data_IF_885286061409
#
_entry.id   IF_885286061409
#
_cell.length_a   1.000
_cell.length_b   1.000
_cell.length_c   1.000
_cell.angle_alpha   90.00
_cell.angle_beta   90.00
_cell.angle_gamma   90.00
#
_symmetry.space_group_name_H-M   'P 1'
#
loop_
_entity.id
_entity.type
_entity.pdbx_description
1 polymer ?
#
# COMPACT_ATOMS: atom_id res chain seq x y z
N UNK A 1 5.63 -6.79 -1.95
CA UNK A 1 6.15 -5.77 -0.78
C UNK A 1 5.43 -5.67 0.35
N UNK A 2 4.45 -5.50 0.39
CA UNK A 2 3.17 -5.80 1.65
C UNK A 2 2.40 -6.68 1.31
N UNK A 3 1.98 -7.52 1.92
CA UNK A 3 0.85 -8.62 2.67
C UNK A 3 0.36 -8.74 3.69
N UNK A 4 -0.70 -9.01 3.91
CA UNK A 4 -1.10 -10.01 5.16
C UNK A 4 -2.32 -10.91 4.35
N UNK A 5 -2.34 -11.73 5.52
CA UNK A 5 -3.22 -12.87 5.19
C UNK A 5 -2.70 -13.97 4.74
N UNK A 6 -3.13 -15.14 5.38
CA UNK A 6 -2.45 -16.40 4.32
C UNK A 6 -2.29 -16.48 3.08
N UNK A 7 -1.65 -17.17 2.34
CA UNK A 7 -1.11 -17.53 1.11
C UNK A 7 -2.08 -18.10 -0.10
N UNK A 8 -3.68 -18.54 0.19
CA UNK A 8 -4.31 -18.43 -0.57
C UNK A 8 -5.36 -17.82 -1.04
N UNK A 9 -5.80 -17.86 -2.33
CA UNK A 9 -6.09 -16.71 -3.58
C UNK A 9 -7.51 -15.95 -2.84
N UNK A 10 -8.16 -16.45 -2.21
CA UNK A 10 -9.11 -15.88 -1.42
C UNK A 10 -9.11 -15.13 0.00
N UNK A 11 -8.20 -15.52 0.46
CA UNK A 11 -7.45 -14.98 1.85
C UNK A 11 -6.65 -13.91 1.75
N UNK A 12 -5.99 -13.76 1.01
CA UNK A 12 -4.96 -12.46 0.85
C UNK A 12 -5.26 -11.19 0.31
N UNK A 13 -4.09 -10.49 0.92
CA UNK A 13 -4.03 -9.21 0.80
C UNK A 13 -3.28 -8.62 0.57
N UNK A 14 -2.31 -8.13 -1.03
CA UNK A 14 -1.41 -8.04 -1.59
C UNK A 14 -1.56 -6.52 -2.08
N UNK A 15 -0.30 -5.78 -1.78
CA UNK A 15 0.23 -4.52 -2.49
C UNK A 15 2.06 -5.29 -3.09
N UNK A 16 1.92 -5.57 -4.17
CA UNK A 16 3.70 -5.33 -4.69
C UNK A 16 3.54 -4.86 -6.55
N UNK A 17 5.03 -5.06 -6.78
CA UNK A 17 5.29 -5.09 -8.07
C UNK A 17 4.88 -6.20 -9.10
N UNK A 18 3.95 -5.52 -10.00
CA UNK A 18 3.48 -6.54 -11.12
C UNK A 18 4.68 -6.26 -12.49
N UNK A 19 5.24 -7.46 -12.49
CA UNK A 19 6.35 -7.08 -13.76
C UNK A 19 5.40 -7.67 -15.20
N UNK A 20 6.12 -6.86 -15.98
CA UNK A 20 5.25 -6.71 -17.64
C UNK A 20 6.55 -6.34 -18.46
N UNK A 21 7.23 -7.35 -18.92
CA UNK A 21 8.26 -7.09 -19.61
C UNK A 21 9.66 -6.83 -18.63
N UNK A 22 10.19 -5.88 -19.46
CA UNK A 22 11.06 -4.83 -18.60
C UNK A 22 10.79 -3.65 -17.19
N UNK A 23 9.71 -3.61 -17.42
CA UNK A 23 8.95 -2.81 -16.28
C UNK A 23 8.18 -3.66 -15.18
N UNK A 24 8.18 -2.46 -14.45
CA UNK A 24 6.75 -3.22 -13.22
C UNK A 24 5.94 -2.27 -12.68
N UNK A 25 5.23 -2.29 -12.27
CA UNK A 25 3.87 -1.39 -11.83
C UNK A 25 3.56 -1.85 -10.54
N UNK A 26 2.88 -0.70 -9.98
CA UNK A 26 2.10 -1.14 -8.52
C UNK A 26 1.20 -1.81 -8.65
N UNK A 27 0.71 -3.11 -7.80
CA UNK A 27 -0.48 -4.06 -8.05
C UNK A 27 -0.56 -4.34 -6.55
N UNK A 28 -2.28 -4.33 -6.62
CA UNK A 28 -3.01 -5.06 -5.81
C UNK A 28 -3.53 -6.29 -5.45
N UNK A 29 -3.74 -6.94 -5.18
CA UNK A 29 -4.33 -8.13 -5.22
C UNK A 29 -4.97 -8.93 -4.02
N UNK A 30 -6.51 -9.24 -4.34
CA UNK A 30 -7.71 -9.70 -3.13
C UNK A 30 -8.32 -10.57 -4.05
N UNK A 31 -8.83 -11.73 -3.17
CA UNK A 31 -9.94 -12.76 -3.65
C UNK A 31 -9.95 -13.11 -5.39
N UNK A 32 -8.82 -12.97 -5.71
CA UNK A 32 -8.25 -13.46 -6.83
C UNK A 32 -8.84 -12.67 -8.10
N UNK A 33 -8.71 -10.95 -7.29
CA UNK A 33 -8.80 -9.87 -8.12
C UNK A 33 -7.60 -9.59 -8.24
N UNK A 34 -7.57 -8.37 -9.16
CA UNK A 34 -6.38 -7.26 -8.92
C UNK A 34 -6.37 -6.16 -10.04
N UNK A 35 -6.00 -5.02 -9.58
CA UNK A 35 -5.54 -3.76 -9.53
C UNK A 35 -4.54 -3.11 -9.90
N UNK A 36 -3.39 -3.14 -11.30
CA UNK A 36 -2.39 -2.29 -11.19
C UNK A 36 -2.52 -0.72 -11.65
N UNK A 37 -1.17 -0.02 -11.72
CA UNK A 37 -0.99 1.07 -12.34
C UNK A 37 -0.44 1.29 -13.63
N UNK A 38 0.13 2.43 -14.24
CA UNK A 38 0.93 2.27 -15.69
C UNK A 38 2.06 3.25 -15.59
N UNK A 39 2.52 3.98 -14.16
CA UNK A 39 3.66 4.27 -14.19
C UNK A 39 4.65 3.22 -13.78
N UNK A 40 6.13 2.87 -14.20
CA UNK A 40 6.86 1.98 -14.06
C UNK A 40 7.71 2.38 -12.88
N UNK A 41 7.59 1.63 -11.52
CA UNK A 41 8.12 1.45 -9.98
C UNK A 41 9.51 0.83 -10.03
N UNK A 42 10.38 0.01 -11.17
CA UNK A 42 11.16 -0.53 -11.07
C UNK A 42 12.29 -0.01 -12.17
N UNK A 43 12.56 1.29 -12.04
CA UNK A 43 13.69 1.80 -12.59
C UNK A 43 14.50 2.60 -10.92
N UNK A 44 15.32 2.34 -10.22
CA UNK A 44 15.80 1.91 -9.78
C UNK A 44 16.63 3.71 -8.80
N UNK A 45 14.72 3.97 -8.62
CA UNK A 45 14.86 5.29 -8.21
C UNK A 45 13.67 5.30 -6.67
N UNK A 46 13.72 6.41 -5.79
CA UNK A 46 12.92 6.07 -4.94
C UNK A 46 11.01 6.97 -5.27
N UNK A 47 10.17 5.93 -5.65
CA UNK A 47 8.89 5.72 -5.52
C UNK A 47 7.91 6.34 -4.22
N UNK A 48 7.41 7.25 -4.31
CA UNK A 48 6.10 6.78 -2.92
C UNK A 48 4.80 6.32 -3.79
N UNK A 49 4.63 5.16 -2.66
CA UNK A 49 3.96 4.36 -3.19
C UNK A 49 2.18 4.60 -2.07
N UNK A 50 1.16 5.14 -2.84
CA UNK A 50 -0.23 4.70 -1.66
C UNK A 50 -1.09 4.23 -2.51
N UNK A 51 -2.02 3.05 -1.55
CA UNK A 51 -2.91 3.05 -2.25
C UNK A 51 -4.16 2.55 -1.26
N UNK A 52 -5.15 3.27 -1.52
CA UNK A 52 -6.42 3.34 -1.14
C UNK A 52 -7.84 2.77 -1.45
N UNK A 53 -8.38 1.85 -0.83
CA UNK A 53 -9.41 1.16 -0.56
C UNK A 53 -10.41 2.33 0.13
N UNK A 54 -11.57 2.86 -0.75
CA UNK A 54 -12.25 3.73 -0.55
C UNK A 54 -13.97 3.72 0.54
N UNK A 55 -13.83 4.28 0.83
CA UNK A 55 -15.28 3.58 1.84
C UNK A 55 -16.53 3.30 1.15
N UNK A 56 -17.00 2.24 1.08
CA UNK A 56 -18.32 1.56 0.43
C UNK A 56 -17.79 1.11 -0.47
N UNK A 57 -16.44 0.84 -1.16
CA UNK A 57 -15.90 0.08 -2.50
C UNK A 57 -16.25 -1.09 -2.51
N UNK A 58 -16.39 -1.97 -2.89
CA UNK A 58 -16.91 -3.59 -2.88
C UNK A 58 -16.13 -4.64 -3.95
N UNK A 59 -14.96 -4.25 -4.76
CA UNK A 59 -14.44 -4.49 -5.56
C UNK A 59 -12.92 -4.06 -5.81
N UNK A 60 -12.48 -5.33 -6.04
CA UNK A 60 -10.99 -4.89 -6.12
C UNK A 60 -10.26 -3.66 -7.51
N UNK A 61 -11.23 -3.65 -8.30
CA UNK A 61 -10.52 -2.33 -9.46
C UNK A 61 -11.19 -0.97 -8.50
N UNK A 62 -11.85 -0.75 -7.13
CA UNK A 62 -12.51 0.02 -6.42
C UNK A 62 -11.08 0.64 -6.08
N UNK A 63 -10.33 0.03 -5.76
CA UNK A 63 -8.89 0.63 -5.27
C UNK A 63 -8.01 1.73 -6.22
N UNK A 64 -7.40 3.03 -5.49
CA UNK A 64 -7.23 4.16 -6.27
C UNK A 64 -6.05 3.41 -5.49
N UNK A 65 -5.02 3.70 -6.99
CA UNK A 65 -3.77 3.38 -6.84
C UNK A 65 -2.52 4.87 -7.18
N UNK A 66 -2.08 5.21 -5.94
CA UNK A 66 -0.78 6.63 -6.35
C UNK A 66 0.10 6.29 -6.43
N UNK A 67 0.76 6.77 -7.14
CA UNK A 67 2.63 6.74 -7.50
C UNK A 67 2.89 8.04 -7.87
N UNK A 68 3.93 8.25 -6.69
CA UNK A 68 4.82 10.01 -6.79
C UNK A 68 3.51 10.82 -6.62
N UNK A 69 2.67 10.84 -5.88
CA UNK A 69 1.25 11.50 -5.38
C UNK A 69 0.09 11.53 -6.67
N UNK A 70 0.48 10.74 -7.76
CA UNK A 70 -0.69 10.88 -8.77
C UNK A 70 -1.50 9.60 -9.14
N UNK A 71 -2.63 9.87 -8.97
CA UNK A 71 -3.69 8.73 -9.30
C UNK A 71 -3.22 8.07 -10.76
N UNK A 72 -2.79 6.71 -10.71
CA UNK A 72 -2.48 5.82 -11.71
C UNK A 72 -3.72 5.37 -12.59
N UNK A 73 -3.70 5.49 -13.55
CA UNK A 73 -5.01 4.33 -14.69
C UNK A 73 -5.18 2.89 -13.75
N UNK A 74 -6.17 2.24 -13.90
CA UNK A 74 -6.69 1.01 -13.97
C UNK A 74 -6.78 0.36 -14.90
N UNK A 75 -5.63 -1.28 -14.38
CA UNK A 75 -5.83 -2.49 -15.52
C UNK A 75 -6.08 -3.75 -14.06
N UNK A 76 -6.41 -4.78 -15.38
CA UNK A 76 -6.59 -5.75 -14.36
C UNK A 76 -7.77 -6.58 -14.25
N UNK A 77 -8.38 -7.43 -13.19
CA UNK A 77 -9.39 -8.18 -13.33
C UNK A 77 -10.32 -8.17 -11.85
N UNK A 78 -11.58 -7.20 -12.25
CA UNK A 78 -13.04 -7.02 -11.08
C UNK A 78 -13.01 -8.79 -10.49
N UNK A 79 -12.95 -8.44 -9.27
CA UNK A 79 -13.57 -9.53 -7.75
C UNK A 79 -13.71 -8.69 -6.90
N UNK A 80 -15.19 -9.35 -6.23
CA UNK A 80 -15.33 -8.58 -4.71
C UNK A 80 -14.83 -8.81 -4.17
N UNK A 81 -13.90 -7.38 -3.14
CA UNK A 81 -13.79 -7.34 -1.97
C UNK A 81 -13.74 -8.73 -0.93
N UNK A 82 -12.73 -9.58 -0.65
CA UNK A 82 -12.71 -10.09 0.87
C UNK A 82 -11.55 -9.83 1.57
N UNK A 83 -12.35 -9.03 2.49
CA UNK A 83 -11.16 -8.56 3.64
C UNK A 83 -10.55 -9.63 5.22
N UNK A 84 -11.27 -10.83 5.00
CA UNK A 84 -11.36 -11.86 6.15
C UNK A 84 -9.99 -12.58 5.27
N UNK A 85 -8.64 -12.24 5.92
CA UNK A 85 -7.47 -12.91 5.00
C UNK A 85 -7.35 -13.70 6.11
N UNK A 86 -8.38 -14.31 7.59
CA UNK A 86 -8.05 -15.11 8.28
C UNK A 86 -6.15 -15.67 9.17
N UNK A 87 -5.41 -14.33 8.59
CA UNK A 87 -4.28 -13.89 9.52
C UNK A 87 -3.90 -12.38 10.00
N UNK A 88 -3.19 -12.46 11.03
CA UNK A 88 -3.28 -11.01 11.35
C UNK A 88 -1.46 -10.55 11.45
N UNK A 89 -1.25 -11.33 10.75
CA UNK A 89 0.36 -11.18 9.99
C UNK A 89 0.68 -10.37 8.69
N UNK A 90 1.51 -9.35 8.87
CA UNK A 90 1.78 -8.60 8.07
C UNK A 90 3.36 -8.57 7.83
N UNK A 91 3.60 -8.92 6.60
CA UNK A 91 5.14 -8.89 6.13
C UNK A 91 5.60 -7.42 4.81
N UNK A 92 6.51 -7.25 5.00
CA UNK A 92 6.35 -6.34 4.56
C UNK A 92 7.92 -6.65 3.34
N UNK A 93 8.67 -6.37 2.33
CA UNK A 93 9.89 -6.88 1.66
C UNK A 93 9.52 -8.33 0.79
N UNK A 94 9.01 -9.21 1.33
CA UNK A 94 8.61 -10.73 1.23
C UNK A 94 7.31 -10.70 0.63
N UNK A 95 6.67 -11.75 -0.52
CA UNK A 95 5.65 -12.11 -0.37
C UNK A 95 5.27 -13.57 0.55
N UNK A 96 6.29 -14.19 0.55
CA UNK A 96 6.02 -15.32 1.72
C UNK A 96 7.28 -15.13 2.89
N UNK A 97 7.60 -15.92 3.52
CA UNK A 97 8.30 -15.82 4.69
C UNK A 97 9.50 -16.41 4.32
N UNK A 98 9.72 -17.20 3.36
CA UNK A 98 10.90 -17.71 2.70
C UNK A 98 11.24 -17.62 1.58
N UNK A 99 10.63 -17.13 0.68
CA UNK A 99 11.13 -16.57 -0.59
C UNK A 99 10.40 -15.54 -1.29
N UNK A 100 10.72 -14.98 -2.30
CA UNK A 100 10.64 -13.67 -3.43
C UNK A 100 10.30 -12.72 -2.75
N UNK A 101 11.72 -12.40 -2.53
CA UNK A 101 12.09 -11.08 -1.50
C UNK A 101 11.87 -9.79 -2.44
N UNK A 102 12.14 -8.69 -1.78
CA UNK A 102 12.22 -7.31 -2.64
C UNK A 102 13.37 -7.33 -2.50
N UNK A 103 14.00 -6.90 -4.04
CA UNK A 103 15.64 -6.35 -3.68
C UNK A 103 15.54 -4.78 -3.92
N UNK A 104 15.73 -4.27 -2.97
CA UNK A 104 15.16 -2.87 -2.51
C UNK A 104 15.04 -2.26 -0.84
N UNK A 105 14.78 -1.10 -1.00
CA UNK A 105 14.75 -0.48 0.29
C UNK A 105 13.52 0.05 0.83
N UNK A 106 12.83 0.17 1.71
CA UNK A 106 11.83 0.78 2.48
C UNK A 106 11.81 2.08 2.98
N UNK A 107 11.32 3.07 3.12
CA UNK A 107 11.33 4.11 4.20
C UNK A 107 10.00 4.48 4.47
N UNK A 108 9.24 4.52 5.48
CA UNK A 108 8.30 5.34 5.90
C UNK A 108 7.28 4.35 5.78
N UNK A 109 6.98 3.28 6.28
CA UNK A 109 5.42 3.03 5.94
C UNK A 109 4.52 2.98 7.06
N UNK A 110 3.21 3.06 6.37
CA UNK A 110 2.51 3.11 7.43
C UNK A 110 0.94 2.58 6.82
N UNK A 111 -0.05 2.12 7.63
CA UNK A 111 -1.36 1.81 7.31
C UNK A 111 -2.52 2.29 8.33
N UNK A 112 -3.33 2.95 7.16
CA UNK A 112 -4.58 3.95 7.65
C UNK A 112 -6.05 3.23 7.94
N UNK A 113 -6.91 3.42 8.74
CA UNK A 113 -8.26 2.92 8.80
C UNK A 113 -9.30 3.91 7.88
N UNK A 114 -8.77 4.91 7.44
CA UNK A 114 -9.12 5.84 7.10
C UNK A 114 -9.11 5.65 5.38
N UNK A 115 -9.56 6.55 4.64
CA UNK A 115 -9.37 6.67 3.24
C UNK A 115 -8.72 7.73 2.76
N UNK A 116 -7.79 7.88 2.57
CA UNK A 116 -6.90 9.12 2.28
C UNK A 116 -7.24 10.32 0.64
N UNK A 117 -7.66 11.04 0.92
CA UNK A 117 -7.51 12.10 -0.32
C UNK A 117 -6.42 12.23 -1.19
N UNK A 118 -6.60 12.33 -2.03
CA UNK A 118 -4.87 12.86 -3.03
C UNK A 118 -4.40 14.02 -2.34
N UNK A 119 -4.73 14.98 -1.99
CA UNK A 119 -4.56 16.35 -1.26
C UNK A 119 -3.02 15.62 -0.10
N UNK A 120 -4.07 14.54 1.21
CA UNK A 120 -3.70 14.02 2.14
C UNK A 120 -2.54 13.10 2.00
N UNK A 121 -2.20 12.29 0.83
CA UNK A 121 -0.96 11.22 0.10
C UNK A 121 -0.09 12.31 -0.52
N UNK A 122 -0.48 13.47 -1.15
CA UNK A 122 0.92 14.05 -1.53
C UNK A 122 1.29 15.08 -0.87
N UNK A 123 0.66 15.65 0.62
CA UNK A 123 1.11 15.98 2.13
C UNK A 123 2.24 15.08 2.72
N UNK A 124 2.18 13.66 2.39
CA UNK A 124 2.76 12.84 3.00
C UNK A 124 4.29 12.50 2.57
N UNK A 125 4.09 12.14 1.21
CA UNK A 125 4.90 12.10 0.04
C UNK A 125 6.06 13.30 0.35
N UNK A 126 5.48 14.66 0.48
CA UNK A 126 6.30 16.58 0.23
C UNK A 126 6.93 16.23 1.79
N UNK A 127 6.14 15.96 2.92
CA UNK A 127 6.23 16.58 3.91
C UNK A 127 7.23 15.33 4.67
N UNK A 128 6.94 14.02 4.71
CA UNK A 128 7.07 12.95 5.12
C UNK A 128 6.16 12.46 6.13
N UNK A 129 5.95 11.52 6.40
CA UNK A 129 4.87 10.91 7.26
C UNK A 129 4.65 11.18 8.67
N UNK A 130 6.06 11.42 9.27
CA UNK A 130 5.19 11.82 10.97
C UNK A 130 5.26 13.48 10.78
N UNK A 131 5.84 14.59 9.60
CA UNK A 131 4.92 16.21 9.53
C UNK A 131 3.99 15.90 9.49
N UNK A 132 3.18 15.04 8.39
CA UNK A 132 2.20 14.82 7.97
C UNK A 132 1.25 15.10 9.03
N UNK A 133 1.49 13.49 9.56
CA UNK A 133 0.89 13.50 11.04
C UNK A 133 0.75 14.34 11.98
N UNK A 134 1.34 15.43 12.47
CA UNK A 134 1.83 16.21 13.03
C UNK A 134 0.97 17.61 12.63
N UNK A 135 0.70 17.65 11.65
CA UNK A 135 0.33 19.08 11.11
C UNK A 135 -1.09 19.04 11.50
N UNK A 136 -1.90 19.75 12.30
CA UNK A 136 -3.06 20.07 12.99
C UNK A 136 -4.09 20.68 11.71
N UNK A 137 -3.59 21.72 10.80
CA UNK A 137 -4.54 21.74 9.78
C UNK A 137 -4.82 21.29 8.78
N UNK A 138 -4.11 20.14 8.38
CA UNK A 138 -4.63 18.28 7.38
C UNK A 138 -4.62 17.47 8.06
N UNK A 139 -5.06 17.32 9.53
CA UNK A 139 -4.59 16.40 10.36
C UNK A 139 -5.37 15.10 10.26
N UNK A 140 -5.07 14.27 9.94
CA UNK A 140 -5.76 13.05 9.55
C UNK A 140 -5.50 12.74 10.97
N UNK A 141 -6.84 12.51 11.77
CA UNK A 141 -6.91 12.89 13.12
C UNK A 141 -6.40 11.69 13.59
N UNK A 142 -5.84 11.87 15.37
CA UNK A 142 -5.03 10.82 15.93
C UNK A 142 -6.17 9.44 16.02
N UNK A 143 -7.44 9.85 15.96
CA UNK A 143 -8.44 8.76 16.44
C UNK A 143 -8.10 7.56 15.01
N UNK A 144 -8.19 7.99 13.99
CA UNK A 144 -8.04 7.56 12.65
C UNK A 144 -6.69 6.79 12.23
N UNK A 145 -6.09 6.54 13.22
CA UNK A 145 -4.43 5.82 13.39
C UNK A 145 -4.67 4.82 13.86
N UNK A 146 -4.53 3.83 13.06
CA UNK A 146 -4.38 2.23 14.18
C UNK A 146 -2.96 2.46 14.47
N UNK A 147 -2.65 2.56 15.74
CA UNK A 147 -1.64 3.29 16.94
C UNK A 147 -0.50 2.19 16.20
N UNK A 148 0.41 3.42 15.62
CA UNK A 148 1.83 2.43 15.12
C UNK A 148 2.76 2.73 16.04
N UNK A 149 2.57 2.25 16.58
CA UNK A 149 4.28 2.13 17.78
C UNK A 149 5.42 1.40 17.23
N UNK A 150 5.59 2.07 15.79
CA UNK A 150 6.73 1.67 14.60
C UNK A 150 7.36 3.15 14.10
N UNK A 151 7.18 3.87 14.85
CA UNK A 151 7.95 4.95 15.11
C UNK A 151 8.81 5.15 16.04
N UNK A 152 8.59 3.94 17.34
CA UNK A 152 9.63 3.94 18.60
C UNK A 152 10.75 3.16 17.78
N UNK A 153 10.60 2.30 17.25
CA UNK A 153 12.14 1.38 16.77
C UNK A 153 13.32 2.09 16.43
N UNK A 154 13.17 3.48 16.02
CA UNK A 154 14.15 4.28 15.38
C UNK A 154 15.38 4.62 16.27
N UNK A 155 15.13 4.23 17.26
CA UNK A 155 15.90 5.36 18.52
C UNK A 155 17.06 4.49 19.69
N UNK A 156 16.30 2.67 19.14
CA UNK A 156 17.77 1.87 19.51
C UNK A 156 18.92 1.28 19.64
N UNK A 157 19.45 1.77 18.22
CA UNK A 157 20.42 1.48 17.54
C UNK A 157 21.62 2.26 17.13
#
# INVERSE_FOLDING_TARGET
WVKWGINEATKKYYVRAHVDGAKCYLRIENNGGNNWGDTNVCDGKWHHHAVVFPKGAKDVQDHKIYVDGKLNKKFGAAKPMNTDTKSQEVAMGARLANHTFMHGSFDEAAIFNVDLTATQIQLIMTQGLASALNNKSTAIESRDKLSTNWAIIRNSY
#
